data_IF_581999658473
#
_entry.id   IF_581999658473
#
_cell.length_a   1.000
_cell.length_b   1.000
_cell.length_c   1.000
_cell.angle_alpha   90.00
_cell.angle_beta   90.00
_cell.angle_gamma   90.00
#
_symmetry.space_group_name_H-M   'P 1'
#
loop_
_entity.id
_entity.type
_entity.pdbx_description
1 polymer ?
#
# COMPACT_ATOMS: atom_id res chain seq x y z
N UNK A 1 11.64 -10.54 8.02
CA UNK A 1 11.42 -10.98 6.35
C UNK A 1 10.11 -12.26 6.22
N UNK A 2 10.65 -12.88 6.84
CA UNK A 2 9.27 -14.26 6.79
C UNK A 2 8.51 -13.44 6.87
N UNK A 3 7.88 -12.75 8.44
CA UNK A 3 6.42 -12.37 8.46
C UNK A 3 5.92 -11.43 7.41
N UNK A 4 6.69 -10.08 6.93
CA UNK A 4 6.47 -9.10 5.80
C UNK A 4 6.20 -9.99 4.58
N UNK A 5 7.00 -11.81 4.56
CA UNK A 5 6.47 -12.29 2.97
C UNK A 5 4.91 -13.28 3.55
N UNK A 6 5.02 -13.79 4.47
CA UNK A 6 3.41 -13.86 4.91
C UNK A 6 2.66 -13.52 4.44
N UNK A 7 2.64 -11.76 5.50
CA UNK A 7 1.48 -10.57 5.43
C UNK A 7 1.07 -9.91 3.86
N UNK A 8 2.20 -10.44 3.09
CA UNK A 8 1.79 -10.06 1.68
C UNK A 8 1.25 -11.00 0.72
N UNK A 9 1.38 -12.49 1.13
CA UNK A 9 0.26 -13.33 0.73
C UNK A 9 -0.72 -13.26 1.26
N UNK A 10 -1.05 -12.90 2.09
CA UNK A 10 -2.25 -12.93 2.97
C UNK A 10 -3.53 -11.72 2.15
N UNK A 11 -3.00 -10.44 2.32
CA UNK A 11 -3.36 -9.26 1.82
C UNK A 11 -4.35 -9.76 0.33
N UNK A 12 -3.39 -9.98 -0.22
CA UNK A 12 -4.76 -10.36 -2.04
C UNK A 12 -5.61 -11.44 -1.86
N UNK A 13 -5.54 -12.12 -1.30
CA UNK A 13 -7.27 -13.28 -0.89
C UNK A 13 -8.14 -12.73 0.17
N UNK A 14 -7.44 -11.71 1.40
CA UNK A 14 -8.73 -10.34 1.71
C UNK A 14 -9.30 -9.54 0.92
N UNK A 15 -8.46 -8.98 0.20
CA UNK A 15 -9.07 -7.82 -0.85
C UNK A 15 -9.90 -8.78 -1.91
N UNK A 16 -10.10 -9.45 -2.30
CA UNK A 16 -10.60 -10.46 -3.26
C UNK A 16 -11.98 -11.11 -2.50
N UNK A 17 -11.80 -11.17 -0.82
CA UNK A 17 -13.01 -11.03 -0.10
C UNK A 17 -14.11 -10.52 -0.20
N UNK A 18 -13.44 -8.90 0.25
CA UNK A 18 -13.97 -7.96 0.52
C UNK A 18 -14.07 -7.40 -0.87
N UNK A 19 -13.73 -7.19 -1.94
CA UNK A 19 -14.15 -7.16 -3.33
C UNK A 19 -15.77 -7.54 -3.83
N UNK A 20 -15.91 -8.86 -3.35
CA UNK A 20 -17.25 -10.07 -3.30
C UNK A 20 -17.48 -9.14 -2.39
N UNK A 21 -17.94 -9.04 -1.42
CA UNK A 21 -18.48 -8.66 -0.51
C UNK A 21 -19.20 -7.11 -0.67
N UNK A 22 -18.57 -5.98 -1.49
CA UNK A 22 -18.57 -4.99 -1.98
C UNK A 22 -19.78 -5.24 -3.23
N UNK A 23 -19.58 -6.04 -4.10
CA UNK A 23 -20.11 -6.67 -5.37
C UNK A 23 -21.70 -7.25 -4.46
N UNK A 24 -21.70 -7.82 -3.89
CA UNK A 24 -22.99 -8.25 -3.04
C UNK A 24 -24.29 -7.13 -2.42
N UNK A 25 -23.13 -6.39 -1.42
CA UNK A 25 -23.99 -4.99 -0.84
C UNK A 25 -24.30 -4.15 -1.97
N UNK A 26 -23.16 -3.77 -2.94
CA UNK A 26 -24.25 -3.04 -4.34
C UNK A 26 -25.38 -3.67 -5.09
N UNK A 27 -25.39 -4.72 -5.38
CA UNK A 27 -26.84 -5.73 -6.10
C UNK A 27 -27.59 -5.96 -5.11
N UNK A 28 -27.57 -5.60 -3.70
CA UNK A 28 -28.72 -5.59 -3.08
C UNK A 28 -29.36 -3.88 -3.07
N UNK A 29 -30.29 -4.60 -1.96
CA UNK A 29 -31.15 -3.72 -1.46
C UNK A 29 -30.53 -2.54 -0.40
N UNK A 30 -29.78 -1.34 -0.48
CA UNK A 30 -29.04 -0.59 0.58
C UNK A 30 -30.63 0.15 1.36
N UNK A 31 -30.91 -0.75 2.22
CA UNK A 31 -31.89 0.36 2.82
C UNK A 31 -31.38 0.54 4.14
N UNK A 32 -30.31 -0.04 5.23
CA UNK A 32 -29.97 -0.02 6.22
C UNK A 32 -27.91 0.63 5.89
N UNK A 33 -27.83 1.47 5.46
CA UNK A 33 -26.39 1.75 4.93
C UNK A 33 -24.95 1.87 5.71
N UNK A 34 -25.96 2.21 6.83
CA UNK A 34 -24.49 2.32 8.55
C UNK A 34 -24.29 0.99 8.90
N UNK A 35 -25.68 0.11 8.75
CA UNK A 35 -25.20 -1.65 8.85
C UNK A 35 -25.12 -2.52 7.73
N UNK A 36 -25.42 -2.16 6.70
CA UNK A 36 -24.59 -2.97 5.63
C UNK A 36 -23.35 -2.95 5.14
N UNK A 37 -23.28 -1.55 5.06
CA UNK A 37 -21.94 -1.16 4.17
C UNK A 37 -20.24 -0.98 5.43
N UNK A 38 -20.83 -0.65 6.41
CA UNK A 38 -19.95 0.02 7.57
C UNK A 38 -19.02 -1.42 7.94
N UNK A 39 -19.61 -2.28 8.13
CA UNK A 39 -18.68 -3.53 8.67
C UNK A 39 -17.24 -3.48 7.49
N UNK A 40 -18.04 -3.61 6.05
CA UNK A 40 -16.56 -3.53 5.24
C UNK A 40 -16.13 -2.46 5.37
N UNK A 41 -16.27 -1.16 5.40
CA UNK A 41 -15.47 -0.45 5.06
C UNK A 41 -14.60 0.21 6.24
N UNK A 42 -14.87 -0.65 7.50
CA UNK A 42 -14.63 -1.10 9.06
C UNK A 42 -13.00 -1.57 8.42
N UNK A 43 -13.72 -3.16 7.63
CA UNK A 43 -12.48 -4.20 8.04
C UNK A 43 -11.81 -3.61 6.21
N UNK A 44 -12.04 -3.10 5.60
CA UNK A 44 -11.00 -2.35 4.39
C UNK A 44 -10.37 -0.92 5.11
N UNK A 45 -10.45 -0.41 5.98
CA UNK A 45 -9.60 0.33 6.24
C UNK A 45 -8.89 0.36 7.36
N UNK A 46 -8.90 -1.20 8.67
CA UNK A 46 -7.83 -2.13 9.12
C UNK A 46 -6.70 -2.31 7.81
N UNK A 47 -7.19 -3.01 7.18
CA UNK A 47 -6.38 -3.50 6.25
C UNK A 47 -5.94 -2.79 5.68
N UNK A 48 -6.04 -1.48 5.64
CA UNK A 48 -4.97 -0.01 4.51
C UNK A 48 -4.63 -0.31 5.85
N UNK A 49 -4.75 -0.13 7.15
CA UNK A 49 -3.86 0.50 8.68
C UNK A 49 -2.47 -0.62 8.47
N UNK A 50 -2.78 -1.97 8.21
CA UNK A 50 -2.15 -3.30 8.34
C UNK A 50 -1.13 -2.92 7.46
N UNK A 51 -1.65 -2.87 6.10
CA UNK A 51 -1.13 -2.50 4.86
C UNK A 51 0.26 -1.30 4.85
N UNK A 52 -0.51 0.00 5.30
CA UNK A 52 0.66 1.04 5.75
C UNK A 52 2.12 0.66 6.85
N UNK A 53 1.39 -0.08 8.00
CA UNK A 53 2.75 0.04 8.39
C UNK A 53 3.39 -1.31 8.21
N UNK A 54 2.83 -2.17 7.31
CA UNK A 54 3.98 -3.08 6.90
C UNK A 54 4.92 -2.37 5.61
N UNK A 55 4.23 -1.84 5.15
CA UNK A 55 5.18 -0.55 3.78
C UNK A 55 6.08 0.25 4.47
N UNK A 56 5.70 0.93 5.98
CA UNK A 56 7.03 1.48 6.68
C UNK A 56 7.68 0.89 7.21
N UNK A 57 7.44 -0.48 7.64
CA UNK A 57 8.44 -1.40 8.56
C UNK A 57 9.47 -1.62 7.11
N UNK A 58 9.11 -2.24 5.71
CA UNK A 58 9.87 -2.28 5.05
C UNK A 58 10.37 -1.76 4.50
N UNK A 59 10.28 -0.16 4.49
CA UNK A 59 10.84 1.25 4.08
C UNK A 59 11.97 1.74 4.73
N UNK A 60 12.07 1.13 6.05
CA UNK A 60 13.37 1.40 7.47
C UNK A 60 14.06 0.34 7.08
N UNK A 61 13.71 -1.15 6.63
CA UNK A 61 14.62 -1.91 6.45
C UNK A 61 15.81 -2.36 5.41
N UNK A 62 16.40 -3.40 5.54
CA UNK A 62 16.99 -3.71 4.25
C UNK A 62 16.42 -3.74 3.11
N UNK A 63 15.51 -4.40 3.02
CA UNK A 63 14.34 -4.35 2.12
C UNK A 63 14.83 -3.65 0.75
N UNK A 64 14.78 -2.10 0.79
CA UNK A 64 14.79 -1.29 -0.34
C UNK A 64 16.39 -1.49 -1.09
N UNK A 65 17.07 -2.01 -0.25
CA UNK A 65 18.57 -2.36 -0.80
C UNK A 65 18.54 -3.54 -1.64
N UNK A 66 17.47 -4.45 -1.49
CA UNK A 66 17.45 -6.15 -2.41
C UNK A 66 17.24 -5.44 -3.92
N UNK A 67 17.41 -6.06 -4.75
CA UNK A 67 17.22 -6.07 -5.79
C UNK A 67 15.41 -6.04 -6.24
N UNK A 68 14.86 -4.78 -7.29
CA UNK A 68 13.82 -4.39 -7.12
C UNK A 68 12.96 -4.01 -5.97
N UNK A 69 14.26 -3.90 -4.93
CA UNK A 69 13.37 -3.78 -3.64
C UNK A 69 12.56 -2.43 -3.14
N UNK A 70 13.56 -1.23 -3.85
CA UNK A 70 12.68 0.07 -3.87
C UNK A 70 11.21 0.32 -4.66
N UNK A 71 11.46 -0.38 -6.29
CA UNK A 71 10.35 -0.23 -7.10
C UNK A 71 9.34 -1.15 -6.92
N UNK A 72 9.64 -2.56 -5.65
CA UNK A 72 8.39 -3.34 -5.04
C UNK A 72 7.89 -2.42 -3.86
N UNK A 73 8.56 -1.37 -3.39
CA UNK A 73 7.71 -0.55 -2.12
C UNK A 73 6.96 0.43 -2.58
N UNK A 74 7.46 0.96 -3.81
CA UNK A 74 6.84 1.89 -4.75
C UNK A 74 5.15 1.23 -4.92
N UNK A 75 5.26 0.52 -5.61
CA UNK A 75 4.09 -0.70 -5.99
C UNK A 75 3.33 -0.64 -5.29
N UNK A 76 4.14 -1.24 -3.64
CA UNK A 76 3.12 -1.49 -2.44
C UNK A 76 2.45 -0.36 -1.99
N UNK A 77 2.98 0.91 -1.45
CA UNK A 77 2.46 2.13 -1.39
C UNK A 77 1.58 2.55 -2.21
N UNK A 78 1.53 1.98 -3.85
CA UNK A 78 0.34 2.46 -4.49
C UNK A 78 -0.88 2.15 -3.97
N UNK A 79 -0.25 0.26 -3.48
CA UNK A 79 -1.69 -0.51 -3.43
C UNK A 79 -2.27 -0.04 -1.90
N UNK A 80 -1.71 0.35 -1.15
CA UNK A 80 -2.06 1.27 -0.16
C UNK A 80 -2.77 1.86 -0.17
N UNK A 81 -2.63 2.64 -1.13
CA UNK A 81 -3.66 4.43 -1.19
C UNK A 81 -5.10 3.80 -1.81
N UNK A 82 -4.96 2.66 -2.89
CA UNK A 82 -5.92 2.13 -3.71
C UNK A 82 -6.81 1.51 -2.56
N UNK A 83 -6.00 0.69 -1.06
CA UNK A 83 -7.19 0.38 -0.20
C UNK A 83 -7.88 1.46 0.65
N UNK A 84 -6.80 2.09 0.65
CA UNK A 84 -7.48 3.13 1.78
C UNK A 84 -8.75 4.37 1.04
N UNK A 85 -8.57 4.53 -0.49
CA UNK A 85 -9.44 5.06 -1.07
C UNK A 85 -10.78 4.33 -1.35
N UNK A 86 -10.59 3.04 -1.11
CA UNK A 86 -11.81 1.80 -1.50
C UNK A 86 -12.22 2.01 0.19
N UNK A 87 -11.55 2.38 1.11
CA UNK A 87 -12.27 2.60 2.75
C UNK A 87 -13.05 3.76 2.55
N UNK A 88 -12.62 4.71 1.75
CA UNK A 88 -13.27 6.51 1.74
C UNK A 88 -14.48 5.89 0.78
N UNK A 89 -14.39 5.55 -0.56
CA UNK A 89 -15.80 5.08 -1.07
C UNK A 89 -17.18 4.68 -0.48
N UNK A 90 -16.33 3.47 0.48
CA UNK A 90 -17.47 2.72 1.72
C UNK A 90 -17.96 3.75 2.26
N UNK A 91 -17.48 4.50 2.95
CA UNK A 91 -17.86 5.77 3.71
C UNK A 91 -18.49 7.30 2.83
N UNK A 92 -18.04 7.25 1.58
CA UNK A 92 -19.16 7.75 1.00
C UNK A 92 -20.35 7.20 0.72
N UNK A 93 -20.58 5.90 0.33
CA UNK A 93 -21.51 4.87 -0.32
C UNK A 93 -22.79 5.48 1.27
N UNK A 94 -22.32 5.27 2.46
CA UNK A 94 -23.10 5.18 3.71
C UNK A 94 -23.47 6.71 3.94
N UNK A 95 -22.91 8.08 3.44
CA UNK A 95 -22.98 9.17 4.05
C UNK A 95 -24.35 9.75 2.69
N UNK A 96 -24.08 9.54 1.49
CA UNK A 96 -25.09 9.86 0.31
C UNK A 96 -26.28 8.83 0.87
N UNK A 97 -26.11 7.27 0.72
CA UNK A 97 -27.58 6.96 1.39
C UNK A 97 -28.10 7.45 2.58
N UNK A 98 -27.23 7.84 3.56
CA UNK A 98 -27.89 8.31 4.59
C UNK A 98 -28.63 9.81 4.61
N UNK A 99 -27.93 10.56 3.18
CA UNK A 99 -29.05 11.59 3.34
C UNK A 99 -29.86 11.23 2.28
N UNK A 100 -29.89 10.35 1.50
CA UNK A 100 -31.12 10.06 0.89
C UNK A 100 -32.25 9.34 1.63
N UNK A 101 -31.83 8.75 2.93
CA UNK A 101 -32.78 8.42 3.42
C UNK A 101 -33.42 9.25 4.34
N UNK A 102 -33.12 10.06 4.78
CA UNK A 102 -33.14 11.06 5.41
C UNK A 102 -34.19 12.72 4.99
N UNK A 103 -33.41 12.44 3.59
CA UNK A 103 -33.92 13.97 3.03
C UNK A 103 -35.28 13.09 2.06
N UNK A 104 -36.63 14.59 2.05
CA UNK A 104 -37.58 13.57 0.88
C UNK A 104 -37.21 14.01 -0.66
N UNK A 105 -36.13 15.47 -1.18
CA UNK A 105 -35.72 15.41 -2.24
C UNK A 105 -34.44 15.08 -2.69
N UNK A 106 -33.89 13.95 -1.80
CA UNK A 106 -32.63 13.13 -2.66
C UNK A 106 -32.94 12.04 -3.62
N UNK A 107 -32.12 11.81 -4.55
CA UNK A 107 -32.31 10.67 -5.25
C UNK A 107 -33.08 9.24 -5.01
N UNK A 108 -33.75 9.00 -5.20
CA UNK A 108 -34.68 7.66 -5.24
C UNK A 108 -34.19 6.54 -5.32
N UNK A 109 -33.28 6.66 -6.17
CA UNK A 109 -32.57 5.57 -6.82
C UNK A 109 -31.16 5.22 -5.92
N UNK A 110 -30.56 4.18 -5.17
CA UNK A 110 -28.92 4.25 -4.74
C UNK A 110 -28.10 4.27 -5.70
N UNK A 111 -28.25 4.68 -7.11
CA UNK A 111 -27.42 4.80 -7.98
C UNK A 111 -25.72 5.33 -7.80
N UNK A 112 -25.72 5.93 -6.51
CA UNK A 112 -24.96 6.94 -5.94
C UNK A 112 -23.40 6.07 -5.46
N UNK A 113 -25.03 5.40 -4.12
CA UNK A 113 -24.15 4.57 -3.49
C UNK A 113 -23.32 3.24 -3.95
N UNK A 114 -24.40 2.80 -5.06
CA UNK A 114 -23.69 1.74 -6.09
C UNK A 114 -22.77 1.83 -6.71
N UNK A 115 -23.02 2.73 -7.37
CA UNK A 115 -21.14 3.66 -8.25
C UNK A 115 -19.81 3.48 -7.23
N UNK A 116 -20.08 4.05 -6.15
CA UNK A 116 -19.40 4.36 -5.13
C UNK A 116 -18.49 2.79 -4.59
N UNK A 117 -19.47 2.10 -4.38
CA UNK A 117 -19.03 0.36 -4.37
C UNK A 117 -18.73 -0.35 -5.11
N UNK A 118 -19.27 -0.16 -6.12
CA UNK A 118 -18.23 -0.43 -7.71
C UNK A 118 -16.98 -0.43 -7.58
N UNK A 119 -16.66 1.01 -7.32
CA UNK A 119 -15.29 1.86 -7.29
C UNK A 119 -14.49 1.26 -6.23
N UNK A 120 -15.02 1.69 -5.03
CA UNK A 120 -14.14 0.83 -3.99
C UNK A 120 -14.01 -0.89 -4.47
N UNK A 121 -14.43 -1.62 -5.20
CA UNK A 121 -14.51 -3.43 -5.75
C UNK A 121 -12.94 -2.53 -6.45
N UNK A 122 -13.22 -2.25 -7.56
CA UNK A 122 -12.06 -2.22 -8.50
C UNK A 122 -10.56 -1.81 -7.82
N UNK A 123 -11.07 -0.77 -7.03
CA UNK A 123 -9.54 -0.43 -6.38
C UNK A 123 -9.01 -1.73 -5.55
N UNK A 124 -9.89 -2.05 -4.75
CA UNK A 124 -9.30 -4.04 -3.99
C UNK A 124 -8.89 -4.58 -5.04
N UNK A 125 -9.62 -4.89 -5.91
CA UNK A 125 -8.61 -6.02 -7.10
C UNK A 125 -7.60 -5.52 -7.65
N UNK A 126 -7.41 -4.30 -7.99
CA UNK A 126 -6.35 -3.61 -8.58
C UNK A 126 -4.99 -4.14 -7.35
N UNK A 127 -5.20 -3.55 -5.96
CA UNK A 127 -4.52 -3.47 -4.60
C UNK A 127 -4.09 -5.18 -4.95
N UNK A 128 -5.20 -6.17 -4.79
CA UNK A 128 -5.21 -7.54 -4.67
C UNK A 128 -4.45 -7.86 -5.89
N UNK A 129 -4.01 -7.54 -6.99
CA UNK A 129 -3.00 -7.98 -8.00
C UNK A 129 -1.68 -7.74 -8.07
N UNK A 130 -1.65 -6.04 -7.59
CA UNK A 130 -0.14 -5.56 -7.28
C UNK A 130 0.39 -6.54 -6.07
N UNK A 131 -0.33 -6.74 -5.10
CA UNK A 131 0.09 -7.66 -4.11
C UNK A 131 0.66 -8.82 -4.18
N UNK A 132 -0.41 -9.55 -5.23
CA UNK A 132 0.20 -11.22 -5.36
C UNK A 132 0.93 -11.28 -6.25
N UNK A 133 1.34 -10.38 -7.19
CA UNK A 133 2.38 -9.89 -8.13
C UNK A 133 3.87 -9.47 -7.39
N UNK A 134 3.43 -8.96 -6.48
CA UNK A 134 4.81 -8.85 -5.48
C UNK A 134 5.47 -9.88 -4.25
N UNK A 135 4.36 -10.44 -3.97
CA UNK A 135 4.24 -11.76 -3.23
C UNK A 135 4.74 -13.13 -3.84
N UNK A 136 4.47 -13.12 -5.33
CA UNK A 136 5.10 -14.19 -6.30
C UNK A 136 6.74 -13.66 -6.48
N UNK A 137 6.89 -12.78 -6.82
CA UNK A 137 7.83 -12.13 -7.32
C UNK A 137 9.11 -12.32 -6.02
N UNK A 138 8.46 -12.18 -4.67
CA UNK A 138 9.33 -11.92 -3.36
C UNK A 138 9.59 -14.00 -2.90
N UNK A 139 8.24 -14.42 -3.32
CA UNK A 139 8.74 -15.90 -2.85
C UNK A 139 9.66 -16.45 -3.96
N UNK A 140 9.96 -16.42 -5.31
CA UNK A 140 10.84 -16.81 -6.25
C UNK A 140 12.11 -16.30 -5.97
N UNK A 141 12.48 -15.24 -5.76
CA UNK A 141 13.61 -14.84 -5.43
C UNK A 141 14.03 -15.46 -3.69
N UNK A 142 13.37 -15.47 -2.95
CA UNK A 142 13.52 -16.36 -1.76
C UNK A 142 13.61 -17.61 -1.81
N UNK A 143 13.32 -18.28 -3.20
CA UNK A 143 13.73 -19.70 -3.25
C UNK A 143 15.02 -19.55 -3.86
N UNK A 144 15.62 -18.49 -4.69
CA UNK A 144 16.70 -18.70 -5.55
C UNK A 144 17.80 -18.50 -4.49
N UNK A 145 18.34 -19.84 -4.83
CA UNK A 145 20.06 -19.22 -4.17
C UNK A 145 20.94 -18.20 -4.32
N UNK A 146 20.89 -17.90 -5.88
CA UNK A 146 21.76 -17.06 -6.68
C UNK A 146 21.23 -15.54 -6.17
N UNK A 147 19.84 -15.78 -6.37
CA UNK A 147 19.19 -14.57 -5.79
C UNK A 147 19.29 -14.01 -4.59
N UNK A 148 19.48 -14.54 -3.53
CA UNK A 148 19.78 -14.62 -2.23
C UNK A 148 21.82 -13.90 -2.31
N UNK A 149 22.67 -14.84 -2.88
CA UNK A 149 23.57 -13.93 -3.07
C UNK A 149 23.69 -12.34 -3.31
N UNK A 150 23.24 -12.35 -4.91
CA UNK A 150 23.38 -11.01 -4.90
C UNK A 150 22.63 -10.07 -4.23
N UNK A 151 21.10 -10.28 -3.57
CA UNK A 151 20.50 -9.79 -2.61
C UNK A 151 21.55 -9.22 -1.22
N UNK A 152 22.40 -10.59 -0.93
CA UNK A 152 23.30 -9.97 0.44
C UNK A 152 24.45 -9.08 -0.28
N UNK A 153 24.96 -9.14 -1.55
CA UNK A 153 25.79 -8.28 -1.98
C UNK A 153 25.07 -7.28 -2.06
N UNK A 154 24.26 -6.32 -2.40
CA UNK A 154 23.91 -5.39 -2.66
C UNK A 154 23.09 -4.35 -1.71
N UNK A 155 22.97 -5.66 -0.23
CA UNK A 155 22.47 -5.11 1.12
C UNK A 155 24.13 -4.73 1.54
N UNK A 156 25.00 -5.52 1.75
CA UNK A 156 26.78 -5.18 1.80
C UNK A 156 26.70 -3.83 1.20
N UNK A 157 26.84 -3.50 0.01
CA UNK A 157 27.32 -2.16 -0.75
C UNK A 157 26.97 -1.29 -0.08
N UNK A 158 24.99 -1.50 -0.15
CA UNK A 158 24.58 -0.13 0.68
C UNK A 158 24.82 0.18 1.91
N UNK A 159 24.99 -0.91 2.64
CA UNK A 159 26.02 -0.13 4.25
C UNK A 159 27.27 0.08 4.15
N UNK A 160 27.92 0.36 3.03
CA UNK A 160 29.50 0.42 3.26
C UNK A 160 29.44 2.18 3.51
N UNK A 161 30.21 2.38 4.59
CA UNK A 161 30.65 3.58 4.94
C UNK A 161 30.48 4.61 3.79
N UNK A 162 30.21 5.57 2.77
CA UNK A 162 30.46 6.13 1.87
C UNK A 162 31.81 7.01 2.86
N UNK A 163 32.84 7.03 1.30
CA UNK A 163 34.21 7.73 1.98
C UNK A 163 33.63 9.39 2.06
N UNK A 164 34.06 9.70 3.37
CA UNK A 164 34.01 10.70 3.87
C UNK A 164 35.00 11.68 2.81
N UNK A 165 34.28 12.49 2.35
CA UNK A 165 35.10 13.36 1.55
C UNK A 165 35.49 14.23 2.35
N UNK A 166 37.35 13.91 2.96
CA UNK A 166 38.17 14.70 3.76
C UNK A 166 37.56 16.36 2.93
N UNK A 167 37.53 17.24 4.33
CA UNK A 167 37.24 18.72 3.83
C UNK A 167 38.86 19.28 3.06
N UNK A 168 38.48 18.82 2.18
CA UNK A 168 39.87 19.74 1.42
C UNK A 168 40.29 21.24 1.79
N UNK A 169 41.05 21.10 2.95
CA UNK A 169 41.50 22.79 3.61
C UNK A 169 42.28 23.07 2.30
N UNK A 170 42.09 24.58 2.14
CA UNK A 170 42.71 25.31 0.92
C UNK A 170 44.10 25.39 1.53
N UNK A 171 45.02 25.52 0.23
CA UNK A 171 46.18 25.58 0.44
C UNK A 171 46.57 27.35 1.27
N UNK A 172 46.66 27.24 2.74
CA UNK A 172 47.93 28.58 2.71
C UNK A 172 48.93 28.83 2.22
N UNK A 173 48.51 30.14 1.35
CA UNK A 173 49.75 30.83 0.54
C UNK A 173 50.71 31.41 1.77
N UNK A 174 51.72 30.87 2.11
CA UNK A 174 52.80 31.53 2.99
C UNK A 174 53.13 32.86 2.72
N UNK A 175 52.74 33.67 3.16
CA UNK A 175 53.54 35.13 2.68
C UNK A 175 54.46 35.55 2.98
N UNK A 176 55.34 35.62 2.17
CA UNK A 176 56.79 36.31 2.30
C UNK A 176 56.67 37.09 2.95
N UNK A 177 57.37 37.31 3.94
CA UNK A 177 57.90 38.77 4.70
C UNK A 177 58.86 39.09 3.74
N UNK A 178 58.91 40.58 3.47
CA UNK A 178 60.35 40.98 3.00
C UNK A 178 60.36 42.04 3.51
N UNK A 179 61.68 42.50 4.51
CA UNK A 179 62.13 43.50 5.45
C UNK A 179 62.31 44.50 3.91
#
# INVERSE_FOLDING_TARGET
MTEHTRLLGEVAPVLKELSVEAARIREGEIAKPVREIAPLSLRVHELAMKCTRQVHDLSVSQYPAMKDGADNLALLAGACSQISLAATLCNLAIHHRTEILLYEDADPTPATSRDQLRRAGVEMQQAATTYRAVARRLSRRLASFSARAEDRQLIAEAQRPSPQKAPSTPPVLAARRRV
#
